data_IF_324591932288
#
_entry.id   IF_324591932288
#
_cell.length_a   1.000
_cell.length_b   1.000
_cell.length_c   1.000
_cell.angle_alpha   90.00
_cell.angle_beta   90.00
_cell.angle_gamma   90.00
#
_symmetry.space_group_name_H-M   'P 1'
#
loop_
_entity.id
_entity.type
_entity.pdbx_description
1 polymer ?
#
# COMPACT_ATOMS: atom_id res chain seq x y z
N UNK A 1 -45.43 0.98 26.19
CA UNK A 1 -44.49 1.93 24.73
C UNK A 1 -43.31 0.79 24.34
N UNK A 2 -42.88 -0.10 24.94
CA UNK A 2 -42.03 -1.15 24.17
C UNK A 2 -42.31 -2.13 22.92
N UNK A 3 -43.64 -2.20 22.59
CA UNK A 3 -44.21 -3.06 21.80
C UNK A 3 -43.74 -2.38 20.09
N UNK A 4 -43.71 -0.64 19.91
CA UNK A 4 -43.28 -0.20 18.73
C UNK A 4 -42.06 -0.14 18.67
N UNK A 5 -40.53 -0.20 19.23
CA UNK A 5 -39.80 -0.39 18.98
C UNK A 5 -39.02 -1.52 18.47
N UNK A 6 -39.67 -2.73 18.43
CA UNK A 6 -39.89 -3.81 17.97
C UNK A 6 -39.89 -4.24 17.03
N UNK A 7 -40.70 -3.57 16.51
CA UNK A 7 -41.50 -3.66 14.46
C UNK A 7 -40.82 -2.86 13.76
N UNK A 8 -39.85 -1.52 14.33
CA UNK A 8 -38.73 -1.15 13.15
C UNK A 8 -37.61 -1.50 12.73
N UNK A 9 -37.40 -3.08 13.15
CA UNK A 9 -36.17 -3.50 13.32
C UNK A 9 -36.24 -4.86 12.31
N UNK A 10 -37.30 -5.01 11.66
CA UNK A 10 -37.29 -5.87 11.35
C UNK A 10 -37.68 -5.55 9.66
N UNK A 11 -37.16 -4.03 9.44
CA UNK A 11 -37.67 -3.81 8.25
C UNK A 11 -36.27 -3.20 7.37
N UNK A 12 -35.21 -3.04 8.23
CA UNK A 12 -34.37 -2.68 8.12
C UNK A 12 -33.15 -3.49 7.87
N UNK A 13 -33.42 -5.17 7.47
CA UNK A 13 -32.81 -5.94 6.72
C UNK A 13 -32.48 -6.34 5.65
N UNK A 14 -32.90 -5.31 4.50
CA UNK A 14 -32.85 -5.04 3.12
C UNK A 14 -32.14 -4.22 3.30
N UNK A 15 -30.55 -4.20 2.37
CA UNK A 15 -29.71 -3.45 1.80
C UNK A 15 -28.63 -2.84 2.68
N UNK A 16 -28.06 -3.52 3.18
CA UNK A 16 -26.98 -2.95 3.66
C UNK A 16 -25.68 -3.30 2.63
N UNK A 17 -25.45 -2.23 1.96
CA UNK A 17 -24.61 -2.00 0.75
C UNK A 17 -23.45 -1.97 1.41
N UNK A 18 -22.01 -2.03 0.81
CA UNK A 18 -20.61 -2.00 1.09
C UNK A 18 -20.49 -0.60 2.04
N UNK A 19 -21.24 0.23 0.93
CA UNK A 19 -20.53 1.75 1.05
C UNK A 19 -21.00 2.14 2.52
N UNK A 20 -21.91 1.97 2.89
CA UNK A 20 -22.28 2.41 4.35
C UNK A 20 -21.44 2.07 5.79
N UNK A 21 -20.42 1.65 5.88
CA UNK A 21 -19.30 1.28 6.78
C UNK A 21 -18.38 2.85 7.26
N UNK A 22 -18.57 3.06 6.30
CA UNK A 22 -17.40 4.64 6.47
C UNK A 22 -18.55 5.82 7.34
N UNK A 23 -19.39 5.90 6.70
CA UNK A 23 -20.28 6.82 7.08
C UNK A 23 -21.34 6.57 8.83
N UNK A 24 -21.34 4.88 8.46
CA UNK A 24 -21.53 4.23 10.49
C UNK A 24 -20.06 4.69 11.36
N UNK A 25 -19.57 5.46 11.45
CA UNK A 25 -17.78 4.92 12.18
C UNK A 25 -17.76 6.47 12.50
N UNK A 26 -18.50 7.85 11.63
CA UNK A 26 -18.37 9.12 12.14
C UNK A 26 -19.46 9.04 13.64
N UNK A 27 -20.79 8.67 13.21
CA UNK A 27 -21.77 8.79 14.37
C UNK A 27 -21.19 8.27 15.70
N UNK A 28 -20.68 7.22 15.66
CA UNK A 28 -20.84 6.48 17.41
C UNK A 28 -19.57 7.67 17.69
N UNK A 29 -18.85 8.24 17.41
CA UNK A 29 -17.52 9.31 18.11
C UNK A 29 -18.30 10.49 18.83
N UNK A 30 -19.24 11.15 18.03
CA UNK A 30 -19.94 12.33 17.92
C UNK A 30 -20.91 11.79 19.07
N UNK A 31 -21.74 11.26 19.36
CA UNK A 31 -22.14 10.91 20.36
C UNK A 31 -21.69 10.95 21.71
N UNK A 32 -20.38 10.56 21.78
CA UNK A 32 -19.53 10.39 22.74
C UNK A 32 -18.95 11.67 23.69
N UNK A 33 -18.70 12.38 22.85
CA UNK A 33 -17.87 13.82 23.33
C UNK A 33 -18.93 14.96 23.60
N UNK A 34 -20.47 15.02 23.04
CA UNK A 34 -21.75 16.05 22.88
C UNK A 34 -22.38 16.11 24.62
N UNK A 35 -21.68 14.93 25.10
CA UNK A 35 -22.97 14.74 25.99
C UNK A 35 -21.96 14.58 27.77
N UNK A 36 -22.27 15.55 28.15
CA UNK A 36 -20.93 15.69 29.53
C UNK A 36 -21.20 14.85 30.87
N UNK A 37 -22.90 14.33 30.47
CA UNK A 37 -23.09 13.15 31.56
C UNK A 37 -22.78 12.22 31.80
N UNK A 38 -21.73 11.52 30.67
CA UNK A 38 -21.55 10.38 30.58
C UNK A 38 -20.20 9.89 31.43
N UNK A 39 -19.16 11.09 32.23
CA UNK A 39 -18.41 11.03 32.63
C UNK A 39 -18.68 11.25 34.21
N UNK A 40 -20.19 11.28 34.55
CA UNK A 40 -20.71 10.52 35.55
C UNK A 40 -21.25 9.48 35.95
N UNK A 41 -21.15 8.82 35.15
CA UNK A 41 -22.24 7.59 35.28
C UNK A 41 -21.43 6.05 35.26
N UNK A 42 -19.84 6.18 34.64
CA UNK A 42 -18.83 5.29 34.73
C UNK A 42 -17.70 5.17 35.56
N UNK A 43 -17.35 4.43 35.94
CA UNK A 43 -15.85 4.66 37.07
C UNK A 43 -14.62 5.00 35.72
N UNK A 44 -13.74 5.65 36.01
CA UNK A 44 -12.48 5.93 34.83
C UNK A 44 -12.17 4.30 34.17
N UNK A 45 -12.02 3.37 34.64
CA UNK A 45 -11.38 1.99 34.18
C UNK A 45 -12.41 1.42 33.30
N UNK A 46 -13.40 1.55 33.46
CA UNK A 46 -14.38 1.69 31.99
C UNK A 46 -14.14 2.53 31.25
N UNK A 47 -14.24 3.57 31.07
CA UNK A 47 -13.72 4.62 29.92
C UNK A 47 -12.44 4.29 29.43
N UNK A 48 -11.48 4.20 30.30
CA UNK A 48 -9.97 3.52 29.93
C UNK A 48 -9.93 2.35 28.93
N UNK A 49 -10.61 1.35 29.49
CA UNK A 49 -11.17 0.45 28.72
C UNK A 49 -12.33 0.41 27.36
N UNK A 50 -12.71 1.29 26.96
CA UNK A 50 -13.36 1.20 26.21
C UNK A 50 -12.31 2.41 25.25
N UNK A 51 -11.93 3.19 25.87
CA UNK A 51 -10.98 4.20 24.92
C UNK A 51 -9.54 3.23 24.16
N UNK A 52 -9.22 2.18 25.10
CA UNK A 52 -8.33 0.84 24.73
C UNK A 52 -8.78 0.14 23.81
N UNK A 53 -9.69 -0.21 23.56
CA UNK A 53 -10.66 -0.89 22.77
C UNK A 53 -11.03 -0.28 21.53
N UNK A 54 -11.35 0.82 21.57
CA UNK A 54 -11.65 1.39 20.32
C UNK A 54 -9.89 2.13 19.70
N UNK A 55 -8.82 2.16 20.61
CA UNK A 55 -7.99 2.65 19.92
C UNK A 55 -7.27 0.84 19.39
N UNK A 56 -7.36 -0.32 20.07
CA UNK A 56 -6.99 -1.22 19.48
C UNK A 56 -8.14 -1.56 18.17
N UNK A 57 -9.03 -1.71 17.84
CA UNK A 57 -10.36 -1.10 17.02
C UNK A 57 -9.38 -0.61 16.16
N UNK A 58 -9.18 0.75 15.99
CA UNK A 58 -8.46 1.81 15.39
C UNK A 58 -7.39 1.00 14.80
N UNK A 59 -6.59 1.00 15.35
CA UNK A 59 -4.97 0.60 14.66
C UNK A 59 -4.94 -1.33 14.42
N UNK A 60 -6.27 -2.03 14.27
CA UNK A 60 -6.57 -3.12 13.39
C UNK A 60 -7.44 -2.54 12.35
N UNK A 61 -7.77 -1.37 12.21
CA UNK A 61 -8.16 -0.85 10.97
C UNK A 61 -7.57 -0.21 9.82
N UNK A 62 -6.43 0.43 10.46
CA UNK A 62 -5.00 0.45 9.57
C UNK A 62 -4.21 -0.85 9.01
N UNK A 63 -4.82 -1.48 8.19
CA UNK A 63 -4.57 -2.78 7.95
C UNK A 63 -2.68 -2.88 7.15
N UNK A 64 -2.27 -2.07 7.62
CA UNK A 64 -0.73 -1.26 6.95
C UNK A 64 0.56 -1.99 8.01
N UNK A 65 1.62 -3.17 7.62
CA UNK A 65 2.87 -3.11 8.31
C UNK A 65 3.63 -2.80 8.07
N UNK A 66 4.23 -1.87 8.43
CA UNK A 66 5.83 -0.66 8.13
C UNK A 66 6.84 -2.02 7.68
N UNK A 67 7.46 -1.45 6.10
CA UNK A 67 8.97 -2.65 5.84
C UNK A 67 9.61 -1.28 5.60
N UNK A 68 10.45 -0.41 7.07
CA UNK A 68 11.40 0.57 6.68
C UNK A 68 12.39 0.42 5.61
N UNK A 69 12.96 -1.04 5.91
CA UNK A 69 14.05 -1.35 4.35
C UNK A 69 13.55 -1.43 3.24
N UNK A 70 12.34 -1.57 3.27
CA UNK A 70 11.52 -1.28 1.87
C UNK A 70 11.29 -0.50 1.33
N UNK A 71 10.96 1.02 2.32
CA UNK A 71 9.92 1.54 2.13
C UNK A 71 8.78 1.56 1.19
N UNK A 72 8.06 0.73 2.03
CA UNK A 72 6.47 -0.39 1.53
C UNK A 72 5.97 -0.42 2.64
N UNK A 73 4.90 -0.44 2.98
CA UNK A 73 3.70 -0.72 3.51
C UNK A 73 3.23 -2.52 3.40
N UNK A 74 3.16 -3.41 3.74
CA UNK A 74 2.20 -4.53 3.80
C UNK A 74 1.10 -4.06 3.70
N UNK A 75 0.25 -4.19 3.01
CA UNK A 75 -1.13 -4.36 2.74
C UNK A 75 -1.92 -5.57 2.70
N UNK A 76 -2.71 -5.90 3.60
CA UNK A 76 -4.07 -6.72 3.27
C UNK A 76 -4.63 -7.01 2.09
N UNK A 77 -5.53 -5.54 1.71
CA UNK A 77 -6.26 -5.36 0.04
C UNK A 77 -4.96 -4.54 -0.56
N UNK A 78 -5.37 -4.46 -1.89
CA UNK A 78 -5.33 -3.79 -2.68
C UNK A 78 -5.60 -2.53 -2.39
N UNK A 79 -5.43 -1.21 -2.37
CA UNK A 79 -5.93 0.03 -2.40
C UNK A 79 -6.26 0.47 -3.82
N UNK A 80 -6.79 1.77 -3.62
CA UNK A 80 -7.00 2.57 -5.11
C UNK A 80 -5.36 3.12 -5.38
N UNK A 81 -5.81 3.41 -6.34
CA UNK A 81 -4.28 4.31 -6.97
C UNK A 81 -4.85 5.00 -8.24
N UNK A 82 -4.44 6.40 -8.36
CA UNK A 82 -4.06 7.61 -9.12
C UNK A 82 -2.85 8.02 -9.28
N UNK A 83 -1.76 7.47 -10.31
CA UNK A 83 -0.32 8.16 -10.46
C UNK A 83 -1.03 9.76 -10.50
N UNK A 84 -0.28 10.55 -9.88
CA UNK A 84 -0.45 11.81 -9.59
C UNK A 84 0.80 12.84 -10.72
N UNK A 85 1.52 12.07 -11.48
CA UNK A 85 3.09 12.23 -12.13
C UNK A 85 4.14 13.09 -11.90
N UNK A 86 3.83 12.60 -10.16
CA UNK A 86 4.84 13.87 -9.48
C UNK A 86 6.25 13.48 -9.47
N UNK A 87 6.93 12.24 -10.15
CA UNK A 87 7.63 11.78 -10.55
C UNK A 87 8.95 10.96 -9.01
N UNK A 88 8.09 11.38 -8.20
CA UNK A 88 8.85 10.55 -7.10
C UNK A 88 9.09 9.09 -6.84
N UNK A 89 8.33 8.42 -7.52
CA UNK A 89 9.16 7.09 -8.09
C UNK A 89 10.19 7.14 -9.36
N UNK A 90 10.80 8.12 -9.34
CA UNK A 90 11.77 8.26 -10.42
C UNK A 90 13.37 8.90 -9.22
N UNK A 91 12.84 9.18 -8.11
CA UNK A 91 13.97 9.64 -7.15
C UNK A 91 14.17 8.87 -5.85
N UNK A 92 15.83 8.43 -5.85
CA UNK A 92 16.26 7.77 -4.57
C UNK A 92 15.65 6.34 -4.42
N UNK A 93 14.94 5.76 -5.11
CA UNK A 93 14.87 4.43 -5.79
C UNK A 93 15.52 3.69 -6.04
N UNK A 94 16.01 1.72 -5.49
CA UNK A 94 16.14 1.04 -6.08
C UNK A 94 15.29 0.37 -7.54
N UNK A 95 15.30 0.64 -8.68
CA UNK A 95 14.47 -0.02 -10.16
C UNK A 95 15.02 -1.03 -9.75
N UNK A 96 14.85 -2.48 -9.91
CA UNK A 96 15.69 -3.56 -10.71
C UNK A 96 15.34 -3.85 -11.61
N UNK A 97 16.25 -4.26 -12.35
CA UNK A 97 16.32 -4.72 -14.01
C UNK A 97 16.50 -6.08 -14.27
N UNK A 98 15.62 -6.63 -14.54
CA UNK A 98 15.41 -7.81 -14.91
C UNK A 98 16.06 -8.65 -16.47
N UNK A 99 16.48 -9.36 -16.70
CA UNK A 99 16.81 -9.86 -18.68
C UNK A 99 15.84 -9.01 -19.37
N UNK A 100 14.71 -9.22 -19.33
CA UNK A 100 13.81 -8.60 -20.46
C UNK A 100 13.63 -7.23 -20.26
N UNK A 101 13.62 -6.76 -19.14
CA UNK A 101 13.77 -5.50 -18.92
C UNK A 101 14.85 -4.92 -20.12
N UNK A 102 16.22 -5.15 -19.36
CA UNK A 102 17.59 -5.02 -20.61
C UNK A 102 17.10 -5.07 -22.01
N UNK A 103 16.78 -6.14 -22.17
CA UNK A 103 16.81 -6.64 -23.80
C UNK A 103 15.32 -5.52 -24.63
N UNK A 104 14.64 -5.14 -23.55
CA UNK A 104 13.25 -4.35 -24.22
C UNK A 104 14.10 -2.46 -24.52
N UNK A 105 14.72 -2.16 -23.23
CA UNK A 105 15.28 -1.02 -23.30
C UNK A 105 17.02 -0.54 -23.97
N UNK A 106 17.57 -1.85 -24.24
CA UNK A 106 19.05 -1.64 -24.63
C UNK A 106 18.75 -1.88 -26.52
N UNK A 107 17.31 -2.06 -26.93
CA UNK A 107 17.23 -2.47 -28.31
C UNK A 107 16.40 -0.71 -28.73
N UNK A 108 16.79 0.43 -27.83
CA UNK A 108 15.91 1.87 -28.47
C UNK A 108 16.86 2.50 -28.03
N UNK A 109 17.96 2.11 -27.24
CA UNK A 109 18.91 3.50 -26.54
C UNK A 109 20.42 3.21 -26.66
N UNK A 110 21.08 4.00 -26.77
CA UNK A 110 22.58 3.76 -26.78
C UNK A 110 23.48 4.05 -25.48
N UNK A 111 22.57 4.80 -24.87
CA UNK A 111 23.50 5.06 -23.11
C UNK A 111 23.65 3.94 -22.35
N UNK A 112 24.42 3.99 -21.50
CA UNK A 112 24.47 2.86 -20.48
C UNK A 112 23.41 3.66 -19.52
N UNK A 113 22.21 2.91 -19.23
CA UNK A 113 21.62 2.95 -18.04
C UNK A 113 21.48 1.62 -16.87
N UNK A 114 21.84 0.65 -16.70
CA UNK A 114 22.38 0.05 -15.97
C UNK A 114 23.41 -0.05 -14.84
N UNK A 115 23.10 -0.05 -13.74
CA UNK A 115 23.94 -0.76 -12.69
C UNK A 115 24.02 -1.74 -12.16
N UNK A 116 25.30 -2.38 -11.38
CA UNK A 116 25.07 -3.58 -10.63
C UNK A 116 24.56 -3.21 -9.12
N UNK A 117 23.56 -4.06 -8.83
CA UNK A 117 23.09 -4.45 -7.36
C UNK A 117 24.23 -4.72 -6.39
N UNK A 118 24.14 -4.05 -5.29
CA UNK A 118 24.80 -4.78 -4.09
C UNK A 118 24.05 -6.09 -3.66
N UNK A 119 24.48 -6.73 -2.51
CA UNK A 119 24.33 -8.40 -2.44
C UNK A 119 23.13 -8.10 -1.78
N UNK A 120 23.09 -7.37 -0.74
CA UNK A 120 21.50 -7.02 0.11
C UNK A 120 20.43 -6.23 -0.92
N UNK A 121 21.08 -5.75 -2.18
CA UNK A 121 20.06 -5.23 -3.07
C UNK A 121 19.28 -6.75 -3.72
N UNK A 122 20.37 -7.05 -4.68
CA UNK A 122 20.04 -8.60 -5.12
C UNK A 122 19.38 -9.40 -4.32
N UNK A 123 19.79 -9.92 -3.12
CA UNK A 123 19.24 -10.57 -2.04
C UNK A 123 17.43 -10.12 -1.45
N UNK A 124 16.93 -9.17 -1.56
CA UNK A 124 15.85 -8.46 -1.55
C UNK A 124 15.11 -8.49 -2.88
N UNK A 125 15.61 -7.98 -4.49
CA UNK A 125 14.85 -7.87 -5.70
C UNK A 125 14.87 -9.49 -5.88
N UNK A 126 15.91 -10.30 -6.30
CA UNK A 126 16.45 -10.60 -7.11
C UNK A 126 16.71 -10.64 -8.39
N UNK A 127 17.67 -9.77 -8.44
CA UNK A 127 18.19 -8.86 -9.59
C UNK A 127 19.16 -8.48 -9.80
N UNK A 128 20.19 -8.37 -10.36
CA UNK A 128 21.99 -8.56 -11.09
C UNK A 128 22.06 -6.80 -11.32
N UNK A 129 20.92 -6.06 -11.75
CA UNK A 129 21.06 -5.10 -12.60
C UNK A 129 19.61 -3.88 -12.03
N UNK A 130 20.34 -2.64 -11.93
CA UNK A 130 19.31 -1.64 -11.34
C UNK A 130 19.38 -0.38 -11.96
N UNK A 131 18.39 0.39 -12.53
CA UNK A 131 18.76 1.70 -13.02
C UNK A 131 19.48 1.95 -12.47
N UNK A 132 20.30 3.16 -13.56
CA UNK A 132 21.46 4.12 -12.94
C UNK A 132 20.50 5.04 -12.30
N UNK A 133 21.28 6.03 -11.43
CA UNK A 133 20.50 6.76 -10.72
C UNK A 133 21.95 7.86 -10.49
N UNK A 134 22.35 8.83 -11.70
CA UNK A 134 22.94 9.46 -11.30
C UNK A 134 22.55 10.73 -10.27
N UNK A 135 22.94 11.23 -9.47
CA UNK A 135 22.68 11.86 -8.38
C UNK A 135 21.03 11.95 -7.28
N UNK A 136 20.92 10.46 -7.03
CA UNK A 136 19.91 9.99 -6.90
C UNK A 136 18.69 10.31 -7.75
N UNK A 137 18.60 10.34 -9.01
CA UNK A 137 17.61 10.57 -10.12
C UNK A 137 17.70 9.50 -11.34
N UNK A 138 16.43 9.23 -11.80
CA UNK A 138 16.67 7.93 -12.86
C UNK A 138 17.39 8.49 -13.95
N UNK A 139 17.96 8.14 -14.73
CA UNK A 139 18.81 8.55 -15.52
C UNK A 139 17.77 8.97 -17.29
N UNK A 140 15.99 8.41 -17.00
CA UNK A 140 15.92 8.53 -17.90
C UNK A 140 14.29 9.80 -17.84
N UNK A 141 14.87 10.30 -16.16
CA UNK A 141 13.79 11.59 -16.29
C UNK A 141 13.83 12.67 -16.24
N UNK A 142 13.25 13.26 -17.02
CA UNK A 142 13.18 14.35 -17.89
C UNK A 142 11.85 15.84 -17.36
N UNK A 143 12.21 16.33 -16.52
CA UNK A 143 11.27 16.92 -15.52
C UNK A 143 10.73 16.44 -15.03
N UNK A 144 9.54 16.33 -15.09
CA UNK A 144 8.60 15.32 -14.76
C UNK A 144 8.13 14.07 -15.41
N UNK A 145 8.71 13.58 -16.25
CA UNK A 145 8.27 13.07 -17.39
C UNK A 145 9.30 11.85 -17.53
N UNK A 146 8.79 10.82 -18.04
CA UNK A 146 10.00 9.33 -17.72
C UNK A 146 10.12 9.63 -19.92
N UNK A 147 11.29 10.14 -20.35
CA UNK A 147 11.50 9.61 -21.37
C UNK A 147 11.70 8.03 -22.42
N UNK A 148 11.13 7.27 -21.47
CA UNK A 148 11.00 5.66 -22.25
C UNK A 148 9.71 5.62 -21.20
N UNK A 149 8.48 5.84 -21.58
CA UNK A 149 7.67 5.59 -20.43
C UNK A 149 6.90 4.65 -21.27
N UNK A 150 7.27 4.08 -22.35
CA UNK A 150 6.37 3.53 -23.09
C UNK A 150 7.30 1.68 -23.21
N UNK A 151 8.73 2.13 -22.57
CA UNK A 151 9.36 0.58 -22.76
C UNK A 151 9.83 0.74 -20.87
N UNK A 152 9.26 1.51 -19.89
CA UNK A 152 9.09 1.47 -18.61
C UNK A 152 9.30 -0.12 -17.81
N UNK A 153 10.52 -0.39 -17.13
CA UNK A 153 10.99 -1.39 -16.77
C UNK A 153 9.64 -2.00 -16.08
N UNK A 154 9.63 -3.51 -15.68
CA UNK A 154 8.31 -4.06 -15.15
C UNK A 154 7.98 -3.95 -13.85
N UNK A 155 9.07 -3.40 -12.94
CA UNK A 155 9.21 -2.77 -11.63
C UNK A 155 8.36 -0.88 -11.68
N UNK A 156 8.44 -0.18 -12.59
CA UNK A 156 7.89 0.97 -13.29
C UNK A 156 6.97 1.19 -13.39
N UNK A 157 6.47 -0.11 -14.08
CA UNK A 157 4.82 -0.45 -14.66
C UNK A 157 3.52 -0.56 -13.56
N UNK A 158 4.50 -1.22 -12.38
CA UNK A 158 3.74 -1.76 -11.47
C UNK A 158 3.58 -0.82 -10.02
N UNK A 159 4.09 0.40 -10.35
CA UNK A 159 4.31 1.32 -9.12
C UNK A 159 3.03 1.85 -8.80
N UNK A 160 2.51 1.67 -7.59
CA UNK A 160 2.78 1.80 -6.21
C UNK A 160 3.00 0.63 -6.00
N UNK A 161 2.44 -0.87 -6.12
CA UNK A 161 2.64 -1.60 -5.91
C UNK A 161 3.45 -3.24 -6.68
N UNK A 162 3.76 -3.44 -5.18
CA UNK A 162 4.19 -4.98 -5.30
C UNK A 162 3.65 -6.42 -4.92
N UNK A 163 2.88 -6.76 -5.82
CA UNK A 163 2.11 -8.00 -5.36
C UNK A 163 2.55 -9.29 -5.86
N UNK A 164 2.51 -10.05 -4.61
CA UNK A 164 2.83 -11.79 -4.43
C UNK A 164 1.74 -12.63 -4.52
N UNK A 165 2.21 -13.94 -4.46
CA UNK A 165 1.19 -15.17 -4.13
C UNK A 165 1.13 -14.81 -2.86
N UNK A 166 1.61 -14.07 -2.06
CA UNK A 166 1.27 -14.37 -0.34
C UNK A 166 0.96 -12.84 0.08
N UNK A 167 1.67 -11.59 -0.90
CA UNK A 167 1.62 -10.36 0.29
C UNK A 167 1.52 -9.31 -0.73
N UNK A 168 0.89 -8.05 -0.15
CA UNK A 168 0.53 -6.72 -1.10
C UNK A 168 1.57 -6.13 -0.53
N UNK A 169 2.65 -5.06 -1.82
CA UNK A 169 3.14 -4.74 -0.88
C UNK A 169 2.87 -2.99 -1.87
N UNK A 170 2.69 -1.74 -0.44
CA UNK A 170 2.37 -0.89 -1.29
C UNK A 170 3.99 0.43 -0.81
N UNK A 171 3.56 1.33 -1.88
CA UNK A 171 4.88 1.90 -1.47
C UNK A 171 4.64 2.83 -0.58
N UNK A 172 5.40 3.38 0.26
CA UNK A 172 4.76 4.06 1.30
C UNK A 172 5.01 6.19 1.17
N UNK A 173 5.55 6.16 0.06
CA UNK A 173 6.22 7.48 -0.33
C UNK A 173 5.17 8.19 -1.82
N UNK A 174 4.19 6.94 -2.12
CA UNK A 174 3.49 7.36 -3.55
C UNK A 174 2.32 8.27 -2.81
N UNK A 175 1.96 9.54 -3.41
CA UNK A 175 0.90 10.41 -2.99
C UNK A 175 -0.39 9.83 -4.22
N UNK A 176 -0.12 8.74 -4.94
CA UNK A 176 -1.84 8.78 -5.77
C UNK A 176 -2.53 7.18 -5.30
N UNK A 177 -1.51 6.94 -3.93
CA UNK A 177 -2.38 5.50 -3.21
C UNK A 177 -3.68 6.31 -2.19
N UNK A 178 -4.61 5.48 -2.48
CA UNK A 178 -6.06 6.09 -1.72
C UNK A 178 -6.32 4.97 -1.40
N UNK A 179 -5.79 4.97 0.32
CA UNK A 179 -5.98 3.71 1.66
C UNK A 179 -7.07 3.80 1.69
N UNK A 180 -8.47 4.84 1.59
CA UNK A 180 -10.08 4.65 1.66
C UNK A 180 -10.78 4.14 0.70
N UNK A 181 -10.32 3.76 -0.60
CA UNK A 181 -10.57 2.76 -1.62
C UNK A 181 -10.38 1.44 -1.69
N UNK A 182 -11.16 0.18 -2.07
CA UNK A 182 -10.09 -0.65 -3.16
C UNK A 182 -10.14 -0.73 -4.24
N UNK A 183 -8.67 -1.04 -4.91
CA UNK A 183 -8.19 -0.88 -5.90
C UNK A 183 -8.92 -1.81 -7.15
N UNK A 184 -8.87 -1.36 -8.30
CA UNK A 184 -9.48 -2.47 -9.23
C UNK A 184 -9.18 -3.52 -9.75
N UNK A 185 -9.32 -5.01 -9.44
CA UNK A 185 -8.57 -6.03 -9.63
C UNK A 185 -7.78 -5.84 -11.23
N UNK A 186 -8.50 -5.10 -11.74
CA UNK A 186 -7.95 -4.83 -13.74
C UNK A 186 -6.64 -4.79 -13.82
N UNK A 187 -5.95 -3.97 -13.19
CA UNK A 187 -4.95 -3.66 -13.06
C UNK A 187 -3.29 -4.15 -12.63
N UNK A 188 -3.78 -5.02 -11.88
CA UNK A 188 -3.00 -5.63 -10.86
C UNK A 188 -3.41 -7.39 -10.27
N UNK A 189 -3.90 -7.68 -10.91
CA UNK A 189 -4.84 -9.42 -10.81
C UNK A 189 -3.68 -10.00 -11.17
N UNK A 190 -1.89 -10.12 -11.13
CA UNK A 190 -1.17 -10.91 -11.49
C UNK A 190 -0.16 -10.36 -10.38
N UNK A 191 0.38 -11.42 -10.21
CA UNK A 191 2.22 -11.46 -9.27
C UNK A 191 3.17 -10.31 -10.45
N UNK A 192 3.86 -9.70 -9.75
CA UNK A 192 4.78 -8.77 -10.49
C UNK A 192 5.93 -10.12 -10.69
N UNK A 193 5.94 -10.21 -11.93
CA UNK A 193 6.65 -11.47 -12.42
C UNK A 193 8.04 -11.75 -12.24
N UNK A 194 8.30 -10.72 -11.77
CA UNK A 194 9.66 -10.60 -11.38
C UNK A 194 10.04 -10.47 -9.97
N UNK A 195 9.83 -9.84 -9.52
CA UNK A 195 10.34 -9.37 -8.13
C UNK A 195 9.48 -10.55 -6.75
N UNK A 196 8.57 -11.04 -7.49
CA UNK A 196 7.21 -11.29 -6.43
C UNK A 196 8.05 -12.51 -5.61
N UNK A 197 8.55 -13.51 -6.36
CA UNK A 197 8.98 -14.88 -5.31
C UNK A 197 10.65 -13.93 -4.62
N UNK A 198 11.64 -13.21 -5.46
CA UNK A 198 12.42 -12.63 -4.12
C UNK A 198 11.83 -11.70 -2.88
N UNK A 199 10.57 -11.13 -2.84
CA UNK A 199 10.02 -10.50 -1.98
C UNK A 199 9.47 -11.42 -0.93
N UNK A 200 8.78 -12.63 -1.51
CA UNK A 200 8.66 -13.67 -0.05
C UNK A 200 9.36 -14.39 0.44
N UNK A 201 10.47 -14.47 -0.50
CA UNK A 201 11.61 -15.28 0.27
C UNK A 201 12.21 -14.45 0.78
N UNK A 202 12.44 -12.78 0.78
CA UNK A 202 13.01 -11.94 1.94
C UNK A 202 11.76 -11.54 3.48
N UNK A 203 10.59 -11.92 2.86
CA UNK A 203 9.49 -11.54 3.97
C UNK A 203 9.77 -12.89 5.03
N UNK A 204 9.66 -14.46 4.61
CA UNK A 204 10.00 -15.40 5.09
C UNK A 204 10.76 -15.45 5.83
N UNK A 205 12.08 -15.19 5.30
CA UNK A 205 13.39 -15.31 6.09
C UNK A 205 13.40 -14.25 7.04
N UNK A 206 12.69 -12.90 7.47
CA UNK A 206 12.86 -11.79 8.34
C UNK A 206 11.53 -12.32 9.29
N UNK A 207 10.33 -13.12 9.05
CA UNK A 207 10.28 -13.90 9.83
C UNK A 207 10.77 -14.85 10.39
N UNK A 208 11.56 -15.29 10.05
CA UNK A 208 12.30 -16.81 11.01
C UNK A 208 13.32 -16.35 11.67
N UNK A 209 13.96 -15.20 11.75
CA UNK A 209 15.00 -14.18 12.16
C UNK A 209 14.40 -13.07 13.27
N UNK A 210 13.40 -13.31 13.92
CA UNK A 210 12.92 -12.23 14.84
C UNK A 210 11.83 -12.91 15.37
#
# INVERSE_FOLDING_TARGET
MVAAALANTAQTKKTIDAKDHMFARIYITTIWLDNPSIFKIYPASILISAIAYLFTLITMVIDKTPLPELEMFLAKCLPGFQCCRCARCCQGKIIPLYPTDVERIEGKIKESFITPTSRDEEEVTGARYKMRMPGGRCIFLEGKSCRIYEMRPDTCRRHPFIVTGKNILVSSTCQGVDWDTIGKEEDYRGCSQNIAAAIDNYLERRRTMG
#
